data_IF_558083516133
#
_entry.id   IF_558083516133
#
_cell.length_a   1.000
_cell.length_b   1.000
_cell.length_c   1.000
_cell.angle_alpha   90.00
_cell.angle_beta   90.00
_cell.angle_gamma   90.00
#
_symmetry.space_group_name_H-M   'P 1'
#
loop_
_entity.id
_entity.type
_entity.pdbx_description
1 polymer ?
#
# COMPACT_ATOMS: atom_id res chain seq x y z
N UNK A 1 3.79 11.93 3.20
CA UNK A 1 4.62 10.95 2.93
C UNK A 1 4.57 10.01 1.95
N UNK A 2 5.31 9.36 0.95
CA UNK A 2 5.04 8.48 -0.30
C UNK A 2 6.03 7.35 -0.09
N UNK A 3 4.80 6.27 -0.18
CA UNK A 3 5.61 4.80 0.02
C UNK A 3 5.47 4.08 -1.01
N UNK A 4 6.74 3.55 -1.77
CA UNK A 4 6.79 2.29 -2.95
C UNK A 4 6.50 0.77 -1.93
N UNK A 5 5.57 -0.06 -2.55
CA UNK A 5 5.70 -1.24 -2.28
C UNK A 5 5.97 -1.98 -3.25
N UNK A 6 6.74 -3.20 -3.23
CA UNK A 6 7.03 -3.97 -4.29
C UNK A 6 6.01 -4.91 -4.77
N UNK A 7 4.98 -4.80 -5.76
CA UNK A 7 3.80 -6.06 -5.91
C UNK A 7 3.79 -7.42 -6.20
N UNK A 8 5.22 -7.62 -5.99
CA UNK A 8 5.59 -9.17 -6.14
C UNK A 8 5.71 -9.67 -5.08
N UNK A 9 6.52 -8.37 -4.03
CA UNK A 9 7.07 -9.50 -2.77
C UNK A 9 5.65 -9.49 -1.78
N UNK A 10 4.56 -8.50 -2.88
CA UNK A 10 3.21 -8.62 -1.25
C UNK A 10 2.04 -8.69 -2.14
N UNK A 11 1.48 -10.17 -0.79
CA UNK A 11 0.25 -10.31 -0.91
C UNK A 11 -0.83 -9.89 -0.64
N UNK A 12 -1.75 -10.26 -1.50
CA UNK A 12 -3.04 -9.69 -2.23
C UNK A 12 -3.68 -9.39 -0.60
N UNK A 13 -3.74 -10.12 0.40
CA UNK A 13 -4.15 -9.81 1.31
C UNK A 13 -3.77 -8.44 2.28
N UNK A 14 -2.42 -8.36 2.18
CA UNK A 14 -1.63 -6.96 2.38
C UNK A 14 -1.52 -5.61 1.65
N UNK A 15 -1.93 -5.76 0.51
CA UNK A 15 -2.57 -5.15 -0.33
C UNK A 15 -3.58 -4.22 -0.12
N UNK A 16 -4.92 -4.83 0.25
CA UNK A 16 -5.80 -4.41 1.12
C UNK A 16 -5.79 -3.25 2.00
N UNK A 17 -4.93 -4.10 3.23
CA UNK A 17 -4.61 -3.52 4.40
C UNK A 17 -3.60 -2.26 3.93
N UNK A 18 -2.86 -2.12 3.20
CA UNK A 18 -2.04 -1.09 2.89
C UNK A 18 -2.77 -0.51 2.09
N UNK A 19 -4.08 -0.49 1.30
CA UNK A 19 -4.66 0.51 0.75
C UNK A 19 -5.86 1.12 1.86
N UNK A 20 -6.21 0.37 2.74
CA UNK A 20 -7.20 0.86 4.12
C UNK A 20 -6.00 1.76 5.00
N UNK A 21 -4.99 1.31 5.03
CA UNK A 21 -4.22 2.46 6.37
C UNK A 21 -4.21 3.49 5.17
N UNK A 22 -3.51 3.42 4.13
CA UNK A 22 -3.56 4.99 3.27
C UNK A 22 -4.53 6.20 3.09
N UNK A 23 -5.82 5.10 2.87
CA UNK A 23 -6.85 5.87 2.91
C UNK A 23 -7.14 6.83 4.38
N UNK A 24 -6.68 5.87 5.30
CA UNK A 24 -6.75 6.48 6.56
C UNK A 24 -6.13 6.97 6.99
N UNK A 25 -4.28 7.53 6.58
CA UNK A 25 -3.46 8.40 6.88
C UNK A 25 -3.19 9.15 5.81
N UNK A 26 -4.06 9.41 4.61
CA UNK A 26 -4.31 10.32 3.73
C UNK A 26 -2.12 9.93 3.29
N UNK A 27 -1.88 9.06 3.30
CA UNK A 27 -0.47 8.65 2.59
C UNK A 27 -0.71 7.92 1.33
N UNK A 28 0.24 8.68 0.07
CA UNK A 28 -0.07 7.95 -0.74
C UNK A 28 0.90 6.87 -0.82
N UNK A 29 0.27 5.51 -1.47
CA UNK A 29 0.78 4.64 -2.19
C UNK A 29 1.07 4.43 -3.14
N UNK A 30 1.78 3.55 -3.56
CA UNK A 30 2.23 3.01 -4.72
C UNK A 30 2.75 1.71 -5.08
N UNK A 31 2.03 1.02 -5.68
CA UNK A 31 2.73 -0.35 -5.52
C UNK A 31 3.35 -0.80 -6.93
N UNK A 32 4.38 -0.99 -6.98
CA UNK A 32 5.20 -1.24 -8.19
C UNK A 32 5.82 -2.77 -8.56
#
# INVERSE_FOLDING_TARGET
MKIWVDADACPAAIKEILFRAAKRTKTMVTLV
#
